data_IF_966860014647
#
_entry.id   IF_966860014647
#
_cell.length_a   1.000
_cell.length_b   1.000
_cell.length_c   1.000
_cell.angle_alpha   90.00
_cell.angle_beta   90.00
_cell.angle_gamma   90.00
#
_symmetry.space_group_name_H-M   'P 1'
#
loop_
_entity.id
_entity.type
_entity.pdbx_description
1 polymer ?
#
# COMPACT_ATOMS: atom_id res chain seq x y z
N UNK A 1 -23.66 -7.23 -22.95
CA UNK A 1 -23.49 -6.95 -21.76
C UNK A 1 -21.83 -6.29 -21.40
N UNK A 2 -21.31 -5.39 -20.91
CA UNK A 2 -19.77 -4.93 -20.04
C UNK A 2 -19.24 -5.96 -19.76
N UNK A 3 -18.19 -6.68 -20.51
CA UNK A 3 -17.08 -7.66 -19.72
C UNK A 3 -16.69 -7.52 -18.64
N UNK A 4 -16.88 -9.28 -17.76
CA UNK A 4 -16.43 -9.42 -16.53
C UNK A 4 -14.93 -8.96 -16.28
N UNK A 5 -14.33 -8.42 -15.93
CA UNK A 5 -12.96 -8.16 -15.41
C UNK A 5 -12.41 -9.29 -15.00
N UNK A 6 -11.11 -9.66 -15.26
CA UNK A 6 -10.35 -11.06 -14.22
C UNK A 6 -9.70 -10.37 -13.06
N UNK A 7 -10.23 -11.81 -12.34
CA UNK A 7 -9.58 -11.60 -10.87
C UNK A 7 -8.12 -11.15 -10.47
N UNK A 8 -7.27 -11.43 -11.40
CA UNK A 8 -5.91 -11.59 -12.11
C UNK A 8 -5.49 -9.60 -11.80
N UNK A 9 -6.52 -9.31 -12.59
CA UNK A 9 -6.59 -7.83 -13.11
C UNK A 9 -6.50 -6.84 -11.29
N UNK A 10 -7.37 -7.06 -10.61
CA UNK A 10 -8.15 -6.83 -9.33
C UNK A 10 -7.14 -7.38 -8.90
N UNK A 11 -6.65 -8.12 -8.45
CA UNK A 11 -5.41 -8.19 -7.93
C UNK A 11 -4.43 -7.50 -7.45
N UNK A 12 -3.68 -7.69 -9.58
CA UNK A 12 -2.57 -6.63 -9.52
C UNK A 12 -2.74 -5.29 -8.94
N UNK A 13 -4.24 -4.71 -9.23
CA UNK A 13 -4.74 -3.48 -8.94
C UNK A 13 -4.60 -3.25 -7.64
N UNK A 14 -4.98 -4.21 -7.08
CA UNK A 14 -5.13 -3.84 -5.34
C UNK A 14 -3.10 -4.32 -4.62
N UNK A 15 -2.56 -4.94 -5.83
CA UNK A 15 -1.18 -5.12 -5.09
C UNK A 15 -0.32 -3.72 -5.56
N UNK A 16 -0.89 -3.02 -6.49
CA UNK A 16 -0.44 -1.90 -6.75
C UNK A 16 -0.97 -0.51 -6.06
N UNK A 17 -1.85 -0.43 -5.76
CA UNK A 17 -2.43 0.46 -5.12
C UNK A 17 -2.51 0.30 -3.55
N UNK A 18 -1.77 -1.16 -3.09
CA UNK A 18 -0.78 -0.57 -1.76
C UNK A 18 -0.04 0.00 -1.51
N UNK A 19 0.98 0.28 -2.48
CA UNK A 19 2.06 1.40 -2.33
C UNK A 19 1.92 2.79 -2.47
N UNK A 20 1.05 3.36 -3.10
CA UNK A 20 0.23 4.73 -2.70
C UNK A 20 0.03 4.26 -1.04
N UNK A 21 -1.05 3.35 -0.68
CA UNK A 21 -1.11 3.39 0.70
C UNK A 21 -0.38 3.17 1.82
N UNK A 22 0.56 2.24 1.52
CA UNK A 22 1.56 2.37 2.54
C UNK A 22 2.79 3.24 2.90
N UNK A 23 2.96 4.12 0.96
CA UNK A 23 3.50 5.36 1.15
C UNK A 23 3.09 6.54 2.46
N UNK A 24 1.32 6.68 2.06
CA UNK A 24 0.71 7.82 3.06
C UNK A 24 0.46 6.99 4.20
N UNK A 25 0.44 6.02 4.80
CA UNK A 25 0.72 5.31 6.04
C UNK A 25 1.77 5.56 6.70
N UNK A 26 3.36 5.76 5.95
CA UNK A 26 5.18 5.97 6.11
C UNK A 26 4.64 7.85 6.05
N UNK A 27 4.34 8.20 5.33
CA UNK A 27 3.85 9.81 5.40
C UNK A 27 3.52 9.60 7.28
N UNK A 28 2.02 9.43 7.17
CA UNK A 28 1.64 9.58 8.96
C UNK A 28 2.38 9.55 9.77
N UNK A 29 2.84 8.32 9.45
CA UNK A 29 4.07 7.98 10.51
C UNK A 29 4.92 9.06 10.91
N UNK A 30 5.91 9.35 9.96
CA UNK A 30 6.84 10.60 10.02
C UNK A 30 6.43 11.88 10.75
N UNK A 31 5.31 12.52 10.03
CA UNK A 31 4.74 13.60 10.31
C UNK A 31 4.36 13.94 11.40
N UNK A 32 3.51 12.90 11.91
CA UNK A 32 2.19 12.61 13.10
C UNK A 32 2.59 11.46 13.97
N UNK A 33 3.26 10.89 14.07
CA UNK A 33 3.47 9.17 14.98
C UNK A 33 2.64 8.63 15.26
N UNK A 34 1.98 8.91 13.43
CA UNK A 34 0.86 7.57 13.25
C UNK A 34 0.96 6.67 12.57
N UNK A 35 0.21 5.33 12.58
CA UNK A 35 0.40 4.26 12.27
C UNK A 35 0.87 3.79 10.43
N UNK A 36 2.60 2.94 10.91
CA UNK A 36 2.99 2.36 9.88
C UNK A 36 2.26 1.04 9.37
N UNK A 37 1.18 0.77 8.36
CA UNK A 37 0.52 -0.54 8.35
C UNK A 37 1.44 -1.20 8.31
N UNK A 38 2.42 -1.68 7.56
CA UNK A 38 3.18 -3.01 7.09
C UNK A 38 3.82 -3.27 8.79
N UNK A 39 4.19 -2.32 9.50
CA UNK A 39 4.85 -2.84 10.76
C UNK A 39 3.64 -2.98 11.75
N UNK A 40 2.37 -2.61 11.65
CA UNK A 40 0.98 -2.88 12.77
C UNK A 40 1.14 -4.55 12.29
N UNK A 41 0.97 -5.12 11.18
CA UNK A 41 0.63 -6.34 10.33
C UNK A 41 1.20 -7.58 10.30
N UNK A 42 1.95 -6.70 10.54
CA UNK A 42 3.70 -7.77 10.73
C UNK A 42 3.84 -8.44 12.04
N UNK A 43 3.64 -7.19 13.05
CA UNK A 43 3.43 -7.37 14.88
C UNK A 43 2.55 -8.30 15.09
N UNK A 44 1.12 -7.88 14.51
CA UNK A 44 -0.17 -8.66 14.54
C UNK A 44 0.09 -10.04 14.15
N UNK A 45 0.63 -10.64 12.82
CA UNK A 45 0.99 -11.75 12.60
C UNK A 45 1.93 -12.65 13.46
N UNK A 46 2.61 -11.97 14.07
CA UNK A 46 4.00 -12.60 14.60
C UNK A 46 2.97 -12.97 15.95
N UNK A 47 2.60 -12.16 16.96
CA UNK A 47 2.02 -12.32 17.75
C UNK A 47 0.97 -13.15 18.19
N UNK A 48 0.20 -13.48 16.94
CA UNK A 48 -0.88 -14.04 16.62
C UNK A 48 -1.08 -15.50 16.45
N UNK A 49 1.09 -15.69 15.86
CA UNK A 49 1.35 -17.33 16.07
C UNK A 49 1.28 -18.14 16.56
N UNK A 50 1.04 -19.22 15.78
CA UNK A 50 1.12 -20.28 16.93
C UNK A 50 2.47 -20.65 17.56
N UNK A 51 2.95 -20.85 18.99
CA UNK A 51 4.04 -20.89 19.92
C UNK A 51 5.33 -21.10 18.93
N UNK A 52 5.23 -22.09 18.13
CA UNK A 52 6.34 -22.61 17.18
C UNK A 52 6.66 -21.97 16.25
N UNK A 53 5.97 -21.10 15.50
CA UNK A 53 5.89 -20.70 14.48
C UNK A 53 6.59 -19.75 14.10
N UNK A 54 6.84 -18.77 14.98
CA UNK A 54 7.68 -17.62 15.12
C UNK A 54 9.75 -18.17 15.29
N UNK A 55 9.53 -18.66 16.14
CA UNK A 55 10.92 -20.13 16.59
C UNK A 55 11.59 -20.79 15.56
N UNK A 56 10.60 -22.02 15.13
CA UNK A 56 10.98 -22.00 13.59
C UNK A 56 11.48 -21.19 12.64
N UNK A 57 10.68 -20.24 12.37
CA UNK A 57 11.28 -19.23 11.43
C UNK A 57 12.19 -18.10 11.61
N UNK A 58 12.28 -17.83 13.04
CA UNK A 58 13.45 -17.10 13.17
C UNK A 58 14.63 -18.02 12.96
N UNK A 59 14.48 -19.09 13.23
CA UNK A 59 15.70 -20.04 13.44
C UNK A 59 16.13 -20.35 11.29
N UNK A 60 15.49 -20.41 10.93
CA UNK A 60 15.29 -20.56 9.38
C UNK A 60 16.22 -19.47 8.65
N UNK A 61 15.37 -18.16 9.18
CA UNK A 61 16.17 -17.16 8.68
C UNK A 61 18.04 -16.93 9.13
N UNK A 62 17.84 -17.15 10.25
CA UNK A 62 19.27 -17.32 10.62
C UNK A 62 20.45 -18.51 10.26
N UNK A 63 19.91 -19.72 10.09
CA UNK A 63 20.48 -20.83 9.43
C UNK A 63 20.89 -20.16 7.90
N UNK A 64 20.09 -19.33 6.99
CA UNK A 64 20.30 -19.53 5.95
C UNK A 64 21.30 -17.64 6.05
N UNK A 65 21.39 -17.10 7.07
CA UNK A 65 22.59 -16.10 7.08
C UNK A 65 23.41 -16.09 7.39
N UNK A 66 23.50 -17.34 8.67
CA UNK A 66 25.01 -17.92 8.87
C UNK A 66 26.01 -18.68 7.75
N UNK A 67 24.88 -19.80 6.79
CA UNK A 67 25.33 -20.45 6.21
C UNK A 67 25.25 -19.96 4.91
N UNK A 68 24.95 -19.06 4.57
CA UNK A 68 25.63 -17.61 3.16
C UNK A 68 26.43 -16.84 3.48
N UNK A 69 26.57 -16.87 4.61
CA UNK A 69 27.76 -16.00 5.62
C UNK A 69 27.34 -14.20 4.76
N UNK A 70 26.50 -14.04 5.13
CA UNK A 70 25.43 -12.72 4.90
C UNK A 70 25.97 -10.85 5.24
N UNK A 71 26.89 -11.71 6.43
CA UNK A 71 27.04 -10.62 7.87
C UNK A 71 26.58 -11.36 9.24
N UNK A 72 26.66 -10.45 9.73
CA UNK A 72 26.05 -9.86 11.20
C UNK A 72 24.65 -10.76 11.31
N UNK A 73 23.89 -11.00 12.11
CA UNK A 73 22.80 -12.26 11.77
C UNK A 73 21.63 -11.35 12.65
N UNK A 74 21.90 -9.84 13.48
CA UNK A 74 20.99 -9.37 13.85
C UNK A 74 20.70 -7.89 13.62
N UNK A 75 21.52 -7.75 11.80
CA UNK A 75 21.64 -6.78 11.52
C UNK A 75 20.52 -7.33 10.08
N UNK A 76 21.03 -8.45 9.53
CA UNK A 76 20.40 -8.86 8.07
C UNK A 76 19.23 -9.12 8.59
N UNK A 77 19.37 -10.28 10.06
CA UNK A 77 17.62 -10.59 10.46
C UNK A 77 16.78 -8.89 10.54
N UNK A 78 16.87 -7.93 10.81
CA UNK A 78 16.45 -6.86 11.03
C UNK A 78 15.76 -6.37 9.73
N UNK A 79 16.70 -6.18 8.68
CA UNK A 79 16.35 -5.96 7.03
C UNK A 79 15.33 -6.73 6.92
N UNK A 80 15.05 -7.70 6.65
CA UNK A 80 14.72 -9.52 6.17
C UNK A 80 13.57 -8.96 6.95
N UNK A 81 12.81 -8.92 8.31
CA UNK A 81 11.60 -8.51 9.09
C UNK A 81 11.21 -7.17 8.03
N UNK A 82 11.50 -6.40 8.19
CA UNK A 82 11.35 -5.42 7.45
C UNK A 82 11.06 -5.22 5.60
N UNK A 83 11.72 -6.01 4.90
CA UNK A 83 11.39 -6.45 3.67
C UNK A 83 9.85 -7.68 3.81
N UNK A 84 10.02 -8.24 4.63
CA UNK A 84 8.70 -8.80 5.08
C UNK A 84 7.77 -8.63 5.40
N UNK A 85 7.56 -7.14 6.18
CA UNK A 85 6.71 -6.56 6.37
C UNK A 85 5.74 -5.74 5.20
N UNK A 86 6.73 -5.16 4.76
CA UNK A 86 6.38 -4.69 3.15
C UNK A 86 5.75 -5.73 2.27
N UNK A 87 6.36 -6.54 2.32
CA UNK A 87 5.85 -8.15 0.99
C UNK A 87 4.70 -8.37 1.63
N UNK A 88 4.30 -8.99 2.55
CA UNK A 88 3.20 -9.52 3.47
C UNK A 88 2.03 -8.04 2.87
N UNK A 89 2.12 -6.83 3.24
CA UNK A 89 1.54 -6.15 2.91
C UNK A 89 0.57 -5.79 1.73
N UNK A 90 2.12 -5.96 0.72
CA UNK A 90 1.20 -6.32 -0.83
C UNK A 90 0.79 -7.52 -1.19
N UNK A 91 1.08 -8.54 -0.49
CA UNK A 91 0.28 -9.73 -0.81
C UNK A 91 -0.92 -9.52 -0.23
N UNK A 92 -1.31 -9.16 1.12
CA UNK A 92 -2.49 -8.88 1.03
C UNK A 92 -3.75 -7.85 0.11
N UNK A 93 -2.61 -6.89 -0.33
CA UNK A 93 -3.26 -5.89 -1.19
C UNK A 93 -3.73 -6.63 -2.09
N UNK A 94 -3.23 -7.50 -2.83
CA UNK A 94 -3.51 -8.32 -3.93
C UNK A 94 -4.60 -9.17 -3.57
N UNK A 95 -4.83 -9.88 -2.73
CA UNK A 95 -5.77 -10.94 -2.14
C UNK A 95 -6.95 -9.65 -1.91
N UNK A 96 -7.34 -8.98 -1.05
CA UNK A 96 -7.92 -8.01 -1.16
C UNK A 96 -8.31 -7.52 -2.43
N UNK A 97 -7.37 -7.32 -3.25
CA UNK A 97 -8.07 -6.42 -4.80
C UNK A 97 -8.78 -7.36 -5.78
N UNK A 98 -8.56 -8.91 -5.32
CA UNK A 98 -9.01 -10.38 -6.18
C UNK A 98 -10.05 -9.93 -5.31
N UNK A 99 -10.29 -10.67 -4.45
CA UNK A 99 -11.76 -10.38 -3.57
C UNK A 99 -12.91 -9.61 -4.05
N UNK A 100 -12.41 -7.69 -4.06
CA UNK A 100 -12.96 -6.66 -4.32
C UNK A 100 -13.47 -6.95 -5.51
N UNK A 101 -12.64 -7.58 -6.82
CA UNK A 101 -13.34 -7.47 -8.39
C UNK A 101 -14.13 -8.82 -8.78
N UNK A 102 -13.89 -9.82 -7.39
CA UNK A 102 -14.63 -10.91 -7.60
C UNK A 102 -16.04 -10.40 -6.90
N UNK A 103 -16.23 -10.12 -5.67
CA UNK A 103 -17.66 -9.75 -5.50
C UNK A 103 -18.09 -8.39 -6.08
N UNK A 104 -17.55 -7.41 -6.71
CA UNK A 104 -17.99 -6.45 -7.77
C UNK A 104 -18.49 -7.08 -9.05
N UNK A 105 -18.05 -8.40 -9.52
CA UNK A 105 -18.03 -9.02 -10.86
C UNK A 105 -19.50 -9.78 -10.53
N UNK A 106 -19.81 -10.77 -9.45
CA UNK A 106 -20.76 -11.05 -9.01
C UNK A 106 -22.20 -10.23 -8.25
N UNK A 107 -21.99 -9.56 -7.50
CA UNK A 107 -23.21 -8.75 -6.52
C UNK A 107 -23.76 -7.22 -7.64
N UNK A 108 -23.03 -7.43 -8.46
CA UNK A 108 -23.15 -5.95 -9.47
C UNK A 108 -23.18 -6.11 -10.61
N UNK A 109 -24.63 -6.29 -10.81
CA UNK A 109 -25.25 -6.03 -11.98
C UNK A 109 -25.09 -4.71 -13.16
N UNK A 110 -24.74 -3.59 -12.37
CA UNK A 110 -24.74 -1.98 -12.16
C UNK A 110 -23.58 -1.84 -11.84
N UNK A 111 -23.04 -0.36 -12.17
CA UNK A 111 -21.75 0.37 -12.14
C UNK A 111 -21.50 -0.07 -10.23
N UNK A 112 -20.19 -0.16 -9.80
CA UNK A 112 -19.69 0.09 -8.80
C UNK A 112 -19.82 1.41 -7.90
N UNK A 113 -21.02 1.46 -7.52
CA UNK A 113 -21.43 2.96 -6.70
C UNK A 113 -20.24 3.34 -5.92
N UNK A 114 -20.13 4.72 -5.40
CA UNK A 114 -19.35 5.29 -4.71
C UNK A 114 -19.56 4.78 -3.21
N UNK A 115 -20.97 4.28 -2.90
CA UNK A 115 -21.46 3.18 -1.52
C UNK A 115 -20.06 1.98 -1.53
N UNK A 116 -20.39 1.50 -2.68
CA UNK A 116 -19.62 0.12 -3.01
C UNK A 116 -18.14 0.37 -2.21
N UNK A 117 -17.48 1.12 -3.01
CA UNK A 117 -15.62 1.44 -2.40
C UNK A 117 -16.14 2.37 -1.17
N UNK A 118 -16.74 2.68 -0.17
CA UNK A 118 -17.05 3.24 0.68
C UNK A 118 -16.83 2.01 2.23
N UNK A 119 -18.09 1.12 1.54
CA UNK A 119 -18.22 0.39 2.14
C UNK A 119 -16.80 -1.05 2.71
N UNK A 120 -16.20 -1.43 1.26
CA UNK A 120 -15.49 -1.88 1.49
C UNK A 120 -13.92 -1.38 2.48
N UNK A 121 -13.79 0.39 2.16
CA UNK A 121 -12.70 0.93 2.76
C UNK A 121 -13.25 1.03 4.18
N UNK A 122 -14.40 1.21 4.53
CA UNK A 122 -14.77 1.21 5.68
C UNK A 122 -14.77 -0.25 7.00
N UNK A 123 -14.92 -1.07 6.18
CA UNK A 123 -14.51 -2.40 6.58
C UNK A 123 -13.06 -3.01 6.89
N UNK A 124 -12.77 -2.72 5.78
CA UNK A 124 -11.11 -2.72 6.06
C UNK A 124 -10.20 -2.06 6.84
N UNK A 125 -10.83 -0.60 7.04
CA UNK A 125 -10.36 0.19 8.23
C UNK A 125 -10.60 -0.45 9.63
N UNK A 126 -12.04 -0.69 9.82
CA UNK A 126 -12.46 -1.06 10.98
C UNK A 126 -11.73 -2.21 11.15
N UNK A 127 -11.29 -3.27 10.55
CA UNK A 127 -10.43 -4.37 10.45
C UNK A 127 -9.15 -3.76 10.86
N UNK A 128 -8.58 -3.06 10.39
CA UNK A 128 -6.91 -2.32 10.54
C UNK A 128 -7.28 -1.92 12.07
N UNK A 129 -7.94 -0.93 12.46
CA UNK A 129 -7.95 -0.59 13.63
C UNK A 129 -8.07 -0.80 14.69
N UNK A 130 -8.83 -2.56 14.35
CA UNK A 130 -8.83 -3.07 15.45
C UNK A 130 -7.74 -4.26 15.83
N UNK A 131 -6.78 -4.16 14.42
CA UNK A 131 -5.73 -4.94 14.78
C UNK A 131 -4.77 -3.85 15.51
N UNK A 132 -5.06 -2.14 15.68
CA UNK A 132 -3.90 -1.34 15.77
C UNK A 132 -4.39 -1.47 17.29
N UNK A 133 -5.76 -1.97 17.84
CA UNK A 133 -6.15 -1.58 19.17
C UNK A 133 -5.42 -2.64 20.06
N UNK A 134 -5.13 -3.82 19.47
CA UNK A 134 -3.93 -4.88 20.41
C UNK A 134 -3.29 -4.54 21.42
N UNK A 135 -2.72 -3.08 20.36
CA UNK A 135 -0.88 -2.44 20.94
C UNK A 135 -1.26 -1.77 21.93
N UNK A 136 -0.49 -1.56 23.13
CA UNK A 136 -0.56 -0.12 24.19
C UNK A 136 -0.61 0.86 23.28
N UNK A 137 0.27 1.20 22.03
CA UNK A 137 0.88 2.63 21.39
C UNK A 137 -0.83 3.44 21.32
N UNK A 138 -1.97 2.83 21.04
CA UNK A 138 -2.69 3.55 20.06
C UNK A 138 -3.60 4.95 22.08
N UNK A 139 -3.08 4.32 23.19
CA UNK A 139 -3.80 4.88 24.81
C UNK A 139 -3.18 5.94 25.09
N UNK A 140 -1.83 6.53 24.31
CA UNK A 140 -1.04 7.46 25.33
C UNK A 140 -1.13 8.88 24.19
N UNK A 141 -1.55 8.67 22.68
CA UNK A 141 -1.01 9.44 21.80
C UNK A 141 -2.38 9.28 21.02
N UNK A 142 -3.35 9.93 21.61
CA UNK A 142 -4.81 10.37 20.04
C UNK A 142 -5.10 9.73 19.65
N UNK A 143 -5.61 8.06 20.32
CA UNK A 143 -6.62 6.94 19.75
C UNK A 143 -7.70 7.45 18.35
N UNK A 144 -8.41 9.05 18.26
CA UNK A 144 -9.03 9.24 17.76
C UNK A 144 -8.17 9.48 16.49
N UNK A 145 -7.02 10.17 16.32
CA UNK A 145 -6.25 10.65 15.42
C UNK A 145 -6.00 9.77 14.25
N UNK A 146 -5.26 8.34 15.48
CA UNK A 146 -4.97 7.47 14.76
C UNK A 146 -6.41 5.87 14.33
N UNK A 147 -7.70 6.17 14.79
CA UNK A 147 -9.00 6.34 14.07
C UNK A 147 -8.69 6.64 12.87
N UNK A 148 -9.43 7.99 13.25
CA UNK A 148 -9.68 8.31 11.91
C UNK A 148 -8.98 8.52 10.75
N UNK A 149 -7.46 8.99 10.66
CA UNK A 149 -6.61 8.33 10.14
C UNK A 149 -6.67 7.27 8.96
N UNK A 150 -6.53 5.75 9.58
CA UNK A 150 -7.04 5.19 9.30
C UNK A 150 -8.02 4.54 8.50
N UNK A 151 -9.28 5.22 9.35
CA UNK A 151 -9.89 4.76 8.37
C UNK A 151 -10.23 5.86 6.71
N UNK A 152 -10.14 7.10 6.62
CA UNK A 152 -9.62 8.05 5.98
C UNK A 152 -8.86 7.64 4.69
N UNK A 153 -7.71 6.40 4.84
CA UNK A 153 -6.53 6.13 3.99
C UNK A 153 -7.52 5.21 3.24
N UNK A 154 -7.89 3.91 4.39
CA UNK A 154 -8.74 2.54 3.74
C UNK A 154 -10.12 2.81 3.01
N UNK A 155 -10.78 3.98 2.97
CA UNK A 155 -12.00 4.74 2.36
C UNK A 155 -11.21 4.84 0.77
N UNK A 156 -10.37 6.32 1.73
CA UNK A 156 -9.65 6.14 -0.05
C UNK A 156 -9.32 5.28 -0.85
N UNK A 157 -8.21 4.01 -0.28
CA UNK A 157 -8.24 2.63 -1.54
C UNK A 157 -9.32 2.05 -1.46
N UNK A 158 -10.59 1.94 -0.81
CA UNK A 158 -11.59 1.48 -1.42
C UNK A 158 -12.24 2.32 -2.32
N UNK A 159 -12.37 3.51 -2.64
CA UNK A 159 -13.25 4.34 -3.43
C UNK A 159 -12.12 4.29 -4.78
N UNK A 160 -10.75 3.91 -5.05
CA UNK A 160 -9.74 3.82 -5.72
C UNK A 160 -10.05 2.66 -6.37
N UNK A 161 -10.33 1.59 -5.62
CA UNK A 161 -10.77 0.29 -6.53
C UNK A 161 -11.95 -0.25 -7.09
N UNK A 162 -13.01 0.66 -6.57
CA UNK A 162 -14.56 0.82 -7.25
C UNK A 162 -14.14 2.06 -8.19
N UNK A 163 -13.52 2.98 -8.74
CA UNK A 163 -13.06 3.96 -9.24
C UNK A 163 -12.24 3.35 -10.84
N UNK A 164 -11.22 2.25 -9.98
CA UNK A 164 -10.43 1.80 -10.86
C UNK A 164 -11.70 0.72 -12.07
N UNK A 165 -12.26 -0.32 -10.98
CA UNK A 165 -13.08 -1.31 -11.61
C UNK A 165 -14.30 -0.30 -12.54
N UNK A 166 -14.96 0.25 -12.32
CA UNK A 166 -16.28 1.21 -13.01
C UNK A 166 -15.31 1.63 -14.44
N UNK A 167 -14.12 2.33 -14.41
CA UNK A 167 -13.70 3.19 -15.36
C UNK A 167 -13.36 1.53 -16.05
N UNK A 168 -12.57 0.54 -15.69
CA UNK A 168 -12.15 -0.61 -16.50
C UNK A 168 -13.72 -1.28 -17.09
N UNK A 169 -14.89 -1.41 -16.11
CA UNK A 169 -15.96 -2.37 -17.08
C UNK A 169 -17.13 -1.33 -17.33
N UNK A 170 -17.12 -0.07 -17.55
CA UNK A 170 -18.20 0.38 -18.14
C UNK A 170 -17.39 1.61 -19.06
N UNK A 171 -16.89 2.18 -18.20
CA UNK A 171 -15.82 3.82 -19.12
C UNK A 171 -14.83 2.96 -20.80
N UNK A 172 -13.86 2.01 -20.35
CA UNK A 172 -13.36 1.46 -21.36
C UNK A 172 -14.21 0.63 -22.31
N UNK A 173 -15.29 -0.33 -22.21
CA UNK A 173 -15.93 -1.19 -22.81
C UNK A 173 -16.97 -0.17 -23.20
N UNK A 174 -17.70 0.58 -22.76
CA UNK A 174 -18.88 1.56 -23.61
C UNK A 174 -17.86 2.58 -24.68
N UNK A 175 -16.55 2.90 -24.11
CA UNK A 175 -15.36 3.88 -25.57
C UNK A 175 -15.29 2.54 -26.41
N UNK A 176 -14.91 1.76 -26.53
CA UNK A 176 -14.66 0.63 -27.32
C UNK A 176 -15.31 0.49 -28.68
N UNK A 177 -16.65 0.47 -28.67
CA UNK A 177 -17.51 0.56 -30.07
C UNK A 177 -17.84 1.85 -30.51
N UNK A 178 -17.60 2.83 -29.58
CA UNK A 178 -17.64 4.94 -30.19
C UNK A 178 -15.93 4.55 -30.76
N UNK A 179 -15.00 3.42 -30.60
CA UNK A 179 -13.60 3.69 -30.82
C UNK A 179 -13.97 3.21 -32.18
N UNK A 180 -14.45 2.29 -32.35
CA UNK A 180 -14.72 1.02 -33.82
C UNK A 180 -15.23 2.22 -34.74
N UNK A 181 -16.33 3.04 -34.33
CA UNK A 181 -17.06 3.83 -34.86
C UNK A 181 -16.37 5.15 -35.40
N UNK A 182 -15.18 5.37 -34.57
CA UNK A 182 -14.25 6.96 -34.88
C UNK A 182 -12.89 6.32 -35.13
N UNK A 183 -12.75 5.03 -35.64
CA UNK A 183 -11.60 4.98 -36.16
C UNK A 183 -11.37 5.39 -37.25
N UNK A 184 -12.91 5.54 -38.15
CA UNK A 184 -12.63 6.68 -39.28
C UNK A 184 -12.14 8.16 -38.69
N UNK A 185 -11.75 8.55 -37.59
CA UNK A 185 -10.93 10.24 -37.55
C UNK A 185 -10.40 9.45 -35.55
N UNK A 186 -9.53 9.04 -36.50
CA UNK A 186 -8.46 8.98 -34.97
C UNK A 186 -7.70 10.44 -34.73
N UNK A 187 -8.18 11.28 -34.11
CA UNK A 187 -7.28 12.10 -33.39
C UNK A 187 -6.29 11.67 -32.83
N UNK A 188 -4.96 11.41 -33.98
CA UNK A 188 -3.85 11.37 -32.81
C UNK A 188 -3.36 12.39 -31.98
N UNK A 189 -3.31 12.21 -30.68
CA UNK A 189 -2.99 12.96 -29.20
C UNK A 189 -1.58 13.10 -30.06
N UNK A 190 -1.10 14.84 -30.43
CA UNK A 190 -0.21 15.84 -30.35
C UNK A 190 0.75 14.96 -30.07
N UNK A 191 1.88 14.55 -30.55
CA UNK A 191 3.80 13.89 -29.47
C UNK A 191 3.49 15.12 -28.34
N UNK A 192 3.39 16.41 -28.31
CA UNK A 192 3.23 17.38 -27.32
C UNK A 192 2.88 17.08 -26.23
N UNK A 193 1.51 17.13 -26.65
CA UNK A 193 0.28 16.38 -25.13
C UNK A 193 0.80 15.04 -24.80
N UNK A 194 1.19 14.30 -25.83
CA UNK A 194 1.40 12.85 -25.15
C UNK A 194 2.65 13.21 -23.89
N UNK A 195 3.97 14.00 -24.77
CA UNK A 195 5.01 14.39 -23.67
C UNK A 195 4.84 15.05 -22.68
N UNK A 196 3.69 16.18 -22.47
CA UNK A 196 3.41 17.07 -21.11
C UNK A 196 2.71 15.72 -20.51
N UNK A 197 2.09 15.11 -21.06
CA UNK A 197 1.23 14.11 -20.04
C UNK A 197 2.32 13.21 -19.26
N UNK A 198 3.41 12.86 -19.87
CA UNK A 198 4.21 11.32 -19.43
C UNK A 198 5.07 11.81 -18.75
N UNK A 199 5.49 13.20 -19.29
CA UNK A 199 6.86 14.06 -18.43
C UNK A 199 6.41 14.57 -17.66
N UNK A 200 4.84 15.28 -17.42
CA UNK A 200 4.14 15.51 -15.84
C UNK A 200 4.21 14.43 -15.07
N UNK A 201 3.47 13.28 -15.36
CA UNK A 201 3.59 12.00 -14.50
C UNK A 201 4.74 11.71 -13.83
N UNK A 202 5.64 11.29 -14.85
CA UNK A 202 7.22 10.73 -14.72
C UNK A 202 7.69 12.18 -13.51
N UNK A 203 7.39 13.42 -13.33
CA UNK A 203 8.21 14.39 -13.03
C UNK A 203 7.83 14.63 -11.55
N UNK A 204 6.39 14.46 -11.45
CA UNK A 204 5.48 14.23 -9.98
C UNK A 204 5.97 13.10 -9.14
N UNK A 205 6.16 11.76 -9.80
CA UNK A 205 6.83 11.01 -9.20
C UNK A 205 8.13 11.16 -9.27
N UNK A 206 9.33 11.49 -9.24
CA UNK A 206 10.54 11.74 -9.20
C UNK A 206 10.53 12.74 -7.84
N UNK A 207 9.93 14.13 -8.00
CA UNK A 207 10.06 14.91 -7.01
C UNK A 207 9.68 14.54 -5.76
N UNK A 208 8.52 13.82 -5.69
CA UNK A 208 7.38 13.07 -4.32
C UNK A 208 8.88 12.20 -4.27
N UNK A 209 9.39 11.35 -4.95
CA UNK A 209 10.56 10.57 -4.45
C UNK A 209 11.58 11.40 -3.86
N UNK A 210 12.26 11.71 -4.42
CA UNK A 210 13.10 12.45 -3.84
C UNK A 210 12.76 13.85 -2.83
N UNK A 211 11.97 14.33 -2.80
CA UNK A 211 11.61 14.93 -1.38
C UNK A 211 11.52 13.98 -0.25
N UNK A 212 10.87 13.18 -0.09
CA UNK A 212 10.75 11.51 0.52
C UNK A 212 12.35 11.55 1.41
N UNK A 213 13.27 11.01 -0.03
CA UNK A 213 14.21 10.77 0.36
C UNK A 213 15.47 11.76 0.77
N UNK A 214 14.87 12.72 0.62
CA UNK A 214 15.77 14.41 1.22
C UNK A 214 15.70 14.78 2.59
N UNK A 215 13.72 14.13 2.74
CA UNK A 215 13.46 14.16 4.72
C UNK A 215 13.74 13.37 4.72
N UNK A 216 14.55 11.71 4.80
CA UNK A 216 15.33 10.56 5.63
C UNK A 216 16.51 10.98 5.48
N UNK A 217 17.43 11.72 4.44
CA UNK A 217 18.97 11.95 4.71
C UNK A 217 18.84 12.84 5.77
N UNK A 218 18.16 13.79 6.31
CA UNK A 218 18.26 14.77 7.14
C UNK A 218 17.93 14.26 8.60
N UNK A 219 17.21 13.13 8.59
CA UNK A 219 17.23 12.27 9.99
C UNK A 219 18.60 11.80 10.50
N UNK A 220 18.79 11.09 9.29
CA UNK A 220 19.80 10.31 9.67
C UNK A 220 21.51 11.48 9.76
N UNK A 221 21.58 12.35 8.92
CA UNK A 221 22.66 13.01 9.65
C UNK A 221 22.70 14.20 10.94
N UNK A 222 20.98 14.62 11.06
CA UNK A 222 20.99 14.83 12.71
C UNK A 222 21.12 13.82 13.96
N UNK A 223 20.92 12.41 13.54
CA UNK A 223 21.19 11.76 14.70
C UNK A 223 23.07 11.27 14.72
N UNK A 224 23.39 11.41 13.30
CA UNK A 224 24.72 11.12 13.39
C UNK A 224 25.36 12.36 14.30
N UNK A 225 25.61 13.67 14.45
CA UNK A 225 25.87 14.92 14.55
C UNK A 225 25.74 14.67 16.35
N UNK A 226 24.46 14.29 16.57
CA UNK A 226 24.00 13.69 18.04
C UNK A 226 24.92 13.39 18.47
N UNK A 227 24.97 12.01 17.71
CA UNK A 227 26.13 10.77 18.22
C UNK A 227 27.52 10.96 18.85
N UNK A 228 27.65 12.04 17.20
CA UNK A 228 29.17 12.72 17.79
C UNK A 228 29.59 13.86 18.35
N UNK A 229 28.23 14.44 19.23
CA UNK A 229 28.26 15.48 20.28
C UNK A 229 28.80 14.48 21.40
N UNK A 230 28.29 13.47 21.80
CA UNK A 230 28.15 12.94 22.87
C UNK A 230 29.23 11.81 23.45
N UNK A 231 30.13 11.95 21.73
CA UNK A 231 31.72 11.14 21.86
C UNK A 231 32.66 11.93 22.45
N UNK A 232 32.68 13.15 22.96
CA UNK A 232 33.81 14.23 23.34
C UNK A 232 33.58 14.14 24.71
N UNK A 233 34.70 13.82 25.06
CA UNK A 233 34.54 13.49 27.23
C UNK A 233 34.87 15.45 27.58
#
# INVERSE_FOLDING_TARGET
>A
MPKKISILTGALLGGVLTLPLMALSYLGSTLADLPFFPAFIFAFLRDTAPGEVVPRTVQVMSSIITGLNLGRVDTVAKTAEEIISLTIVVVIGLVVGAIAFAIFNAALSRRADALAGLILGAVLGLVMVLIQGNFPRLILTGAIFTAVWTFALFILYGLALSYIYNTLRFRITEAAPAAAAATANVESLGRRQFLIRVGTGAAVVTAVGAGVGALLSRTDEAVEVASASNACP
#
